data_IF_161096631358
#
_entry.id   IF_161096631358
#
_cell.length_a   1.000
_cell.length_b   1.000
_cell.length_c   1.000
_cell.angle_alpha   90.00
_cell.angle_beta   90.00
_cell.angle_gamma   90.00
#
_symmetry.space_group_name_H-M   'P 1'
#
loop_
_entity.id
_entity.type
_entity.pdbx_description
1 polymer ?
#
# COMPACT_ATOMS: atom_id res chain seq x y z
N UNK A 1 50.39 6.46 -0.11
CA UNK A 1 49.45 5.91 0.82
C UNK A 1 50.14 4.69 1.00
N UNK A 2 50.76 4.89 2.31
CA UNK A 2 51.26 4.58 2.91
C UNK A 2 50.98 4.94 4.55
N UNK A 3 49.95 5.02 5.22
CA UNK A 3 50.30 5.15 6.67
C UNK A 3 48.32 4.99 7.22
N UNK A 4 48.02 3.83 7.05
CA UNK A 4 46.97 3.71 8.02
C UNK A 4 47.53 3.83 9.33
N UNK A 5 46.64 4.41 10.05
CA UNK A 5 46.95 4.82 11.75
C UNK A 5 46.99 3.27 12.40
N UNK A 6 48.14 3.18 12.59
CA UNK A 6 48.77 2.29 13.62
C UNK A 6 47.86 1.66 14.74
N UNK A 7 46.69 0.45 14.57
CA UNK A 7 45.50 0.74 15.39
C UNK A 7 44.16 0.86 15.26
N UNK A 8 43.90 1.60 14.14
CA UNK A 8 42.40 1.95 13.77
C UNK A 8 41.58 0.38 13.57
N UNK A 9 40.37 -0.29 13.92
CA UNK A 9 40.09 -1.14 13.45
C UNK A 9 39.10 -0.49 12.46
N UNK A 10 38.72 0.70 12.12
CA UNK A 10 37.80 1.37 11.22
C UNK A 10 38.28 2.38 10.49
N UNK A 11 37.92 2.99 9.18
CA UNK A 11 38.62 4.21 8.19
C UNK A 11 37.28 4.31 7.69
N UNK A 12 37.40 5.57 8.01
CA UNK A 12 35.89 6.83 7.22
C UNK A 12 37.42 7.59 6.40
N UNK A 13 37.22 7.32 5.12
CA UNK A 13 37.96 8.27 4.33
C UNK A 13 37.51 8.94 3.33
N UNK A 14 37.22 10.22 3.54
CA UNK A 14 36.02 11.58 2.66
C UNK A 14 37.28 11.93 1.17
N UNK A 15 36.81 11.61 0.31
CA UNK A 15 37.48 12.52 -1.32
C UNK A 15 36.55 13.65 -1.56
N UNK A 16 37.00 15.06 -1.14
CA UNK A 16 36.67 16.10 -2.09
C UNK A 16 36.56 16.58 -3.42
N UNK A 17 35.58 17.07 -4.41
CA UNK A 17 35.81 17.15 -5.86
C UNK A 17 35.26 18.39 -5.90
N UNK A 18 35.79 19.37 -6.36
CA UNK A 18 35.17 20.86 -5.92
C UNK A 18 35.14 20.88 -7.97
N UNK A 19 33.73 21.19 -8.13
CA UNK A 19 33.38 21.91 -9.36
C UNK A 19 32.12 22.52 -10.14
N UNK A 20 32.45 23.52 -10.54
CA UNK A 20 31.16 24.41 -10.74
C UNK A 20 30.52 24.85 -9.33
N UNK A 21 30.69 25.55 -8.64
CA UNK A 21 30.67 25.88 -7.23
C UNK A 21 29.90 25.31 -6.31
N UNK A 22 29.98 23.75 -6.69
CA UNK A 22 29.72 22.49 -6.00
C UNK A 22 30.83 21.76 -5.46
N UNK A 23 30.43 21.12 -3.70
CA UNK A 23 31.86 20.06 -3.83
C UNK A 23 31.17 18.80 -3.48
N UNK A 24 31.08 17.85 -4.01
CA UNK A 24 31.24 16.59 -4.06
C UNK A 24 31.97 15.90 -3.18
N UNK A 25 31.43 15.45 -2.24
CA UNK A 25 32.22 14.65 -0.78
C UNK A 25 32.07 13.21 -1.40
N UNK A 26 32.57 12.15 -1.63
CA UNK A 26 32.36 10.67 -1.54
C UNK A 26 32.87 10.33 -0.33
N UNK A 27 32.53 9.43 0.72
CA UNK A 27 32.83 8.86 2.13
C UNK A 27 32.39 7.03 1.61
N UNK A 28 33.71 6.73 1.86
CA UNK A 28 33.83 5.40 2.36
C UNK A 28 34.27 4.55 3.86
N UNK A 29 33.36 4.31 4.93
CA UNK A 29 33.98 3.55 5.98
C UNK A 29 33.90 1.93 5.44
N UNK A 30 35.39 1.77 6.00
CA UNK A 30 35.88 0.42 5.74
C UNK A 30 36.19 -0.18 6.73
N UNK A 31 36.03 -1.27 7.06
CA UNK A 31 36.71 -2.28 8.53
C UNK A 31 37.76 -2.80 7.76
N UNK A 32 39.22 -1.89 8.73
CA UNK A 32 40.53 -2.93 8.42
C UNK A 32 41.27 -3.97 8.65
N UNK A 33 40.17 -4.84 9.21
CA UNK A 33 40.46 -6.23 9.20
C UNK A 33 39.85 -6.85 8.32
N UNK A 34 38.73 -6.54 8.09
CA UNK A 34 38.17 -7.28 6.70
C UNK A 34 38.23 -7.05 5.69
N UNK A 35 38.86 -5.86 5.14
CA UNK A 35 38.76 -4.94 4.01
C UNK A 35 37.21 -4.96 3.54
N UNK A 36 36.25 -5.04 4.20
CA UNK A 36 34.85 -5.04 3.62
C UNK A 36 34.65 -3.10 4.09
N UNK A 37 33.74 -2.48 3.09
CA UNK A 37 33.34 -1.45 3.12
C UNK A 37 31.77 -1.45 3.45
N UNK A 38 31.70 -1.24 5.16
CA UNK A 38 30.73 -0.63 5.48
C UNK A 38 29.52 0.07 5.15
N UNK A 39 29.77 1.38 4.91
CA UNK A 39 29.22 1.94 4.29
C UNK A 39 30.02 3.14 2.77
N UNK A 40 28.97 3.27 1.98
CA UNK A 40 29.51 3.93 0.47
C UNK A 40 28.28 5.30 0.33
N UNK A 41 29.12 6.02 0.68
CA UNK A 41 28.14 7.34 0.57
C UNK A 41 28.58 8.62 -0.30
N UNK A 42 27.46 9.30 -0.86
CA UNK A 42 28.14 10.66 -1.78
C UNK A 42 27.36 11.40 -1.57
N UNK A 43 27.42 12.61 -2.00
CA UNK A 43 26.54 14.21 -1.28
C UNK A 43 27.26 15.23 -2.13
N UNK A 44 26.75 15.84 -2.59
CA UNK A 44 27.33 17.22 -3.09
C UNK A 44 26.41 18.52 -2.13
N UNK A 45 27.37 19.34 -2.32
CA UNK A 45 27.04 20.50 -1.30
C UNK A 45 27.53 22.03 -2.21
N UNK A 46 26.62 22.61 -1.82
CA UNK A 46 26.56 24.38 -2.67
C UNK A 46 27.67 24.85 -1.64
N UNK A 47 28.54 25.75 -1.96
CA UNK A 47 29.88 26.43 -1.06
C UNK A 47 29.11 27.00 0.16
N UNK A 48 27.96 27.35 0.79
CA UNK A 48 27.05 27.11 1.80
C UNK A 48 26.75 26.21 2.24
N UNK A 49 26.56 25.69 1.93
CA UNK A 49 26.11 24.24 2.48
C UNK A 49 27.07 23.01 3.31
N UNK A 50 28.28 23.30 2.88
CA UNK A 50 29.72 22.60 3.17
C UNK A 50 29.89 22.93 5.03
N UNK A 51 29.05 24.03 5.54
CA UNK A 51 28.79 23.87 7.12
C UNK A 51 28.29 22.72 6.96
N UNK A 52 27.69 21.62 6.56
CA UNK A 52 27.04 20.87 7.26
C UNK A 52 27.62 18.82 7.39
N UNK A 53 28.66 19.31 6.06
CA UNK A 53 29.66 18.20 5.57
C UNK A 53 30.43 16.99 6.87
N UNK A 54 30.71 18.13 8.00
CA UNK A 54 31.48 17.57 9.20
C UNK A 54 30.24 16.45 10.13
N UNK A 55 28.98 16.85 10.30
CA UNK A 55 28.25 16.39 10.69
C UNK A 55 27.24 15.29 10.23
N UNK A 56 27.21 15.28 8.75
CA UNK A 56 26.76 14.08 7.76
C UNK A 56 27.94 12.93 7.98
N UNK A 57 28.71 13.17 8.26
CA UNK A 57 30.21 12.61 7.82
C UNK A 57 30.21 11.72 9.03
N UNK A 58 30.11 12.31 10.10
CA UNK A 58 29.86 12.07 11.58
C UNK A 58 28.73 10.81 11.50
N UNK A 59 27.41 10.85 10.78
CA UNK A 59 26.34 9.89 10.37
C UNK A 59 26.65 9.04 9.83
N UNK A 60 27.54 8.96 9.06
CA UNK A 60 28.16 7.87 8.11
C UNK A 60 28.74 7.04 9.21
N UNK A 61 29.37 7.11 9.85
CA UNK A 61 30.09 6.77 10.92
C UNK A 61 29.41 5.92 12.03
N UNK A 62 28.38 6.67 12.39
CA UNK A 62 27.33 5.85 13.43
C UNK A 62 26.43 5.02 12.63
N UNK A 63 26.09 5.61 11.72
CA UNK A 63 25.24 4.55 10.44
C UNK A 63 25.84 3.39 10.41
N UNK A 64 27.07 3.46 9.86
CA UNK A 64 28.16 2.30 9.63
C UNK A 64 28.26 1.49 10.15
N UNK A 65 28.77 1.40 11.57
CA UNK A 65 29.02 1.12 12.91
C UNK A 65 27.99 0.33 14.17
N UNK A 66 26.46 1.17 13.55
CA UNK A 66 25.50 1.26 14.39
C UNK A 66 25.54 1.55 15.80
N UNK A 67 26.06 2.52 15.78
CA UNK A 67 26.27 3.68 17.08
C UNK A 67 25.05 4.28 17.09
N UNK A 68 25.26 4.87 18.35
CA UNK A 68 24.44 5.70 18.62
C UNK A 68 24.88 6.97 18.07
N UNK A 69 23.38 7.61 17.29
CA UNK A 69 23.33 8.67 16.23
C UNK A 69 24.16 9.75 16.67
N UNK A 70 24.54 10.39 15.82
CA UNK A 70 25.39 11.92 16.25
C UNK A 70 24.58 12.74 17.04
N UNK A 71 24.95 13.47 17.94
CA UNK A 71 24.09 14.47 18.33
C UNK A 71 23.74 15.68 17.29
N UNK A 72 22.73 15.91 17.61
CA UNK A 72 21.96 17.48 16.66
C UNK A 72 21.68 18.61 17.61
N UNK A 73 22.06 20.05 17.08
CA UNK A 73 21.52 20.89 17.78
C UNK A 73 20.08 20.83 18.00
N UNK A 74 19.50 21.46 19.14
CA UNK A 74 18.41 20.82 19.54
C UNK A 74 17.36 22.42 18.43
N UNK A 75 16.56 22.19 17.73
CA UNK A 75 15.63 22.78 16.74
C UNK A 75 15.46 24.13 17.55
N UNK A 76 15.53 25.65 16.86
CA UNK A 76 15.27 26.63 17.67
C UNK A 76 13.85 26.74 17.88
N UNK A 77 13.55 27.24 18.98
CA UNK A 77 12.71 27.59 20.07
C UNK A 77 11.48 28.45 18.65
N UNK A 78 11.99 29.25 18.08
CA UNK A 78 10.80 29.85 17.31
C UNK A 78 10.69 28.66 15.80
N UNK A 79 10.98 27.60 15.37
CA UNK A 79 10.67 27.02 14.63
C UNK A 79 9.66 25.36 15.14
N UNK A 80 10.10 25.04 16.75
CA UNK A 80 9.75 24.30 17.46
C UNK A 80 8.08 24.34 17.26
N UNK A 81 7.22 25.37 17.36
CA UNK A 81 5.95 25.33 17.81
C UNK A 81 5.36 25.32 16.07
N UNK A 82 5.61 25.73 15.17
CA UNK A 82 5.81 25.71 13.72
C UNK A 82 5.82 23.79 13.07
N UNK A 83 6.58 23.71 13.70
CA UNK A 83 6.99 21.95 13.55
C UNK A 83 6.12 21.01 14.61
N UNK A 84 5.80 21.43 15.39
CA UNK A 84 4.76 20.35 16.42
C UNK A 84 3.43 20.47 15.73
N UNK A 85 3.25 22.11 15.30
CA UNK A 85 1.78 21.68 14.96
C UNK A 85 1.63 21.07 13.59
N UNK A 86 2.53 21.15 12.41
CA UNK A 86 3.08 20.48 11.43
C UNK A 86 2.94 18.77 11.66
N UNK A 87 3.39 18.46 12.69
CA UNK A 87 3.11 17.20 12.99
C UNK A 87 1.80 16.79 13.72
N UNK A 88 1.41 17.51 14.17
CA UNK A 88 -0.04 17.68 14.20
C UNK A 88 -0.84 16.98 13.51
N UNK A 89 -0.81 18.45 12.58
CA UNK A 89 -1.55 17.42 11.10
C UNK A 89 -1.37 16.82 10.44
N UNK A 90 -0.14 16.40 10.60
CA UNK A 90 0.56 14.85 9.69
C UNK A 90 0.19 13.70 10.38
N UNK A 91 -0.67 14.22 11.77
CA UNK A 91 -0.98 12.80 12.51
C UNK A 91 -2.34 12.50 12.54
N UNK A 92 -3.33 14.12 12.19
CA UNK A 92 -4.59 14.01 12.07
C UNK A 92 -5.32 14.26 11.07
N UNK A 93 -6.72 13.36 11.36
CA UNK A 93 -7.60 12.45 10.90
C UNK A 93 -8.24 13.38 9.37
N UNK A 94 -8.17 14.33 9.39
CA UNK A 94 -8.32 15.58 8.29
C UNK A 94 -7.21 15.79 7.17
N UNK A 95 -6.16 15.48 7.26
CA UNK A 95 -4.60 15.76 6.96
C UNK A 95 -5.10 16.84 5.84
N UNK A 96 -5.13 18.12 7.01
CA UNK A 96 -4.75 19.37 6.11
C UNK A 96 -3.65 19.93 5.69
N UNK A 97 -3.17 18.72 4.71
CA UNK A 97 -1.97 18.16 4.81
C UNK A 97 -1.24 20.29 3.66
N UNK A 98 -2.50 20.72 3.29
CA UNK A 98 -1.54 21.88 3.10
C UNK A 98 -1.36 23.01 4.57
N UNK A 99 -2.22 23.13 5.88
CA UNK A 99 -1.74 23.60 7.47
C UNK A 99 -0.51 22.50 8.05
N UNK A 100 -0.11 21.12 7.37
CA UNK A 100 0.54 20.64 7.82
C UNK A 100 1.65 21.14 6.87
N UNK A 101 1.69 21.12 5.44
CA UNK A 101 2.86 21.68 5.06
C UNK A 101 3.19 23.22 4.64
N UNK A 102 2.33 24.62 5.46
CA UNK A 102 2.58 25.38 5.84
C UNK A 102 3.20 25.59 7.07
N UNK A 103 2.17 25.02 8.19
CA UNK A 103 3.18 24.95 9.46
C UNK A 103 5.12 24.28 9.14
N UNK A 104 5.14 23.14 8.23
CA UNK A 104 6.63 22.86 8.45
C UNK A 104 7.34 24.23 7.32
N UNK A 105 6.85 24.78 6.79
CA UNK A 105 7.13 25.56 5.72
C UNK A 105 8.22 26.43 6.53
N UNK A 106 6.77 27.23 7.24
CA UNK A 106 7.60 28.09 8.74
C UNK A 106 8.39 27.36 9.62
N UNK A 107 8.77 26.60 9.84
CA UNK A 107 9.61 25.58 10.75
C UNK A 107 11.11 25.76 10.04
N UNK A 108 10.81 25.29 8.53
CA UNK A 108 12.14 25.23 8.01
C UNK A 108 12.24 26.98 7.87
N UNK A 109 11.37 27.93 7.70
CA UNK A 109 12.20 29.60 7.56
C UNK A 109 12.81 29.92 9.00
N UNK A 110 11.88 29.66 10.09
CA UNK A 110 12.68 29.76 11.28
C UNK A 110 13.90 29.35 11.78
N UNK A 111 14.31 27.98 11.22
CA UNK A 111 15.30 26.91 11.34
C UNK A 111 15.76 26.26 10.29
N UNK A 112 16.11 27.06 9.42
CA UNK A 112 16.63 26.41 7.97
C UNK A 112 17.91 25.67 7.93
N UNK A 113 18.26 25.35 9.42
CA UNK A 113 19.79 24.43 10.04
C UNK A 113 19.31 23.22 10.02
N UNK A 114 18.05 22.99 10.45
CA UNK A 114 17.32 21.75 11.46
C UNK A 114 17.03 20.97 10.08
N UNK A 115 17.60 19.67 10.14
CA UNK A 115 17.36 18.67 9.41
C UNK A 115 15.93 17.82 9.73
N UNK A 116 15.77 17.89 11.05
CA UNK A 116 14.06 17.27 10.87
C UNK A 116 13.19 18.33 10.46
N UNK A 117 13.37 19.18 10.68
CA UNK A 117 12.41 20.58 9.78
C UNK A 117 11.97 20.07 8.13
N UNK A 118 13.47 19.80 8.03
CA UNK A 118 13.19 19.22 6.22
C UNK A 118 13.13 17.86 6.32
N UNK A 119 12.84 17.29 6.85
CA UNK A 119 12.42 15.88 6.53
C UNK A 119 10.96 15.97 7.16
N UNK A 120 10.27 16.47 8.11
CA UNK A 120 9.18 16.85 8.05
C UNK A 120 8.31 17.78 7.37
N UNK A 121 9.13 18.72 6.59
CA UNK A 121 8.61 19.54 5.34
C UNK A 121 8.32 18.47 3.83
N UNK A 122 9.37 17.43 3.65
CA UNK A 122 9.05 16.26 2.92
C UNK A 122 8.13 15.22 2.82
N UNK A 123 7.75 14.93 4.28
CA UNK A 123 6.68 14.25 4.47
C UNK A 123 5.51 15.01 4.14
N UNK A 124 5.72 16.29 4.37
CA UNK A 124 3.79 16.82 4.04
C UNK A 124 3.91 17.25 2.46
N UNK A 125 4.84 17.51 1.99
CA UNK A 125 4.87 17.66 0.35
C UNK A 125 4.95 16.32 -0.80
N UNK A 126 4.98 15.48 0.52
CA UNK A 126 4.83 13.80 -0.05
C UNK A 126 3.20 13.65 0.18
N UNK A 127 2.95 14.07 1.12
CA UNK A 127 1.24 13.77 1.37
C UNK A 127 0.45 14.79 0.48
N UNK A 128 1.02 15.92 -0.14
CA UNK A 128 0.61 16.88 -0.90
C UNK A 128 0.41 16.29 -2.26
N UNK A 129 1.37 15.64 -2.90
CA UNK A 129 1.54 15.04 -3.67
C UNK A 129 0.84 13.76 -4.07
N UNK A 130 0.76 12.82 -2.89
CA UNK A 130 -0.26 11.97 -2.44
C UNK A 130 -1.93 12.53 -3.18
N UNK A 131 -2.30 13.42 -2.88
CA UNK A 131 -3.53 13.88 -2.33
C UNK A 131 -4.02 14.73 -4.02
N UNK A 132 -3.22 15.15 -4.58
CA UNK A 132 -3.37 16.10 -5.76
C UNK A 132 -2.62 15.55 -6.94
N UNK A 133 -1.70 14.59 -7.27
CA UNK A 133 -1.42 13.56 -7.99
C UNK A 133 -0.20 14.68 -8.63
N UNK A 134 -0.11 15.79 -8.36
CA UNK A 134 1.00 17.07 -8.88
C UNK A 134 2.39 16.67 -9.07
N UNK A 135 2.91 16.08 -10.01
CA UNK A 135 4.56 16.19 -9.49
C UNK A 135 5.26 17.36 -9.38
N UNK A 136 5.29 18.01 -9.19
CA UNK A 136 5.60 19.66 -8.37
C UNK A 136 6.05 18.77 -7.20
N UNK A 137 4.93 18.28 -6.30
CA UNK A 137 4.92 18.02 -4.88
C UNK A 137 5.71 16.92 -4.74
N UNK A 138 6.08 15.99 -5.49
CA UNK A 138 7.23 14.88 -5.50
C UNK A 138 8.66 15.65 -5.63
N UNK A 139 8.75 16.30 -6.71
CA UNK A 139 10.09 16.75 -6.19
C UNK A 139 10.14 17.84 -5.55
N UNK A 140 9.29 18.46 -4.86
CA UNK A 140 9.97 19.31 -3.82
C UNK A 140 10.19 18.46 -2.45
N UNK A 141 9.21 17.45 -2.14
CA UNK A 141 9.69 16.72 -1.12
C UNK A 141 10.52 15.38 -1.38
N UNK A 142 10.95 15.46 -2.62
CA UNK A 142 12.49 14.62 -2.90
C UNK A 142 13.74 16.00 -2.89
N UNK A 143 13.43 17.25 -2.93
CA UNK A 143 14.67 18.03 -2.57
C UNK A 143 14.31 18.60 -0.88
N UNK A 144 13.59 18.47 -0.31
CA UNK A 144 13.14 18.85 1.15
C UNK A 144 13.85 17.52 2.08
N UNK A 145 13.76 16.41 1.20
CA UNK A 145 14.16 14.90 1.97
C UNK A 145 16.21 15.17 1.84
N UNK A 146 16.36 15.25 0.69
CA UNK A 146 18.14 15.61 0.54
C UNK A 146 18.38 16.57 1.21
N UNK A 147 17.39 17.99 1.39
CA UNK A 147 17.89 18.71 2.22
C UNK A 147 18.40 18.11 3.89
N UNK A 148 17.36 17.52 4.34
CA UNK A 148 17.37 17.08 5.69
C UNK A 148 18.60 15.96 5.78
N UNK A 149 18.94 15.02 4.72
CA UNK A 149 20.15 14.61 4.73
C UNK A 149 21.58 14.97 4.82
N UNK A 150 21.76 16.09 3.75
CA UNK A 150 23.12 16.98 3.75
C UNK A 150 23.08 17.68 5.17
N UNK A 151 22.18 17.81 5.88
CA UNK A 151 21.95 18.68 7.43
C UNK A 151 22.99 17.55 8.10
N UNK A 152 22.08 16.45 8.60
CA UNK A 152 22.76 15.25 9.00
C UNK A 152 21.39 13.53 8.88
N UNK A 153 22.69 12.75 7.98
CA UNK A 153 22.34 12.07 7.15
C UNK A 153 21.40 11.22 8.26
N UNK A 154 21.59 10.55 9.73
CA UNK A 154 21.32 9.54 10.35
C UNK A 154 20.47 9.77 11.56
N UNK A 155 19.46 10.78 11.44
CA UNK A 155 18.09 10.91 12.44
C UNK A 155 17.24 9.91 11.77
N UNK A 156 16.84 9.87 12.62
CA UNK A 156 15.40 8.79 12.50
C UNK A 156 14.01 9.18 11.60
N UNK A 157 13.56 10.71 11.74
CA UNK A 157 13.08 11.31 11.09
C UNK A 157 13.35 11.67 9.28
N UNK A 158 14.95 11.38 8.93
CA UNK A 158 15.44 11.10 7.71
C UNK A 158 15.57 10.16 7.44
N UNK A 159 15.73 8.94 7.85
CA UNK A 159 15.71 7.74 7.49
C UNK A 159 14.48 8.08 7.24
N UNK A 160 13.23 7.48 7.82
CA UNK A 160 12.13 7.54 7.87
C UNK A 160 11.06 8.14 6.22
N UNK A 161 11.57 9.20 6.27
CA UNK A 161 11.49 10.23 5.05
C UNK A 161 12.14 9.51 3.71
N UNK A 162 13.36 9.34 3.94
CA UNK A 162 14.23 8.90 2.67
C UNK A 162 13.81 7.42 2.61
N UNK A 163 13.45 6.12 3.53
CA UNK A 163 12.65 5.20 3.19
C UNK A 163 11.49 5.45 2.61
N UNK A 164 10.61 6.02 3.20
CA UNK A 164 8.99 6.36 2.72
C UNK A 164 9.27 6.89 1.28
N UNK A 165 9.76 7.57 0.65
CA UNK A 165 10.09 8.14 -0.84
C UNK A 165 10.84 6.79 -1.89
N UNK A 166 11.46 6.27 -1.07
CA UNK A 166 12.08 5.19 -1.62
C UNK A 166 11.33 3.75 -1.81
N UNK A 167 10.57 3.80 -1.21
CA UNK A 167 9.14 3.02 -0.86
C UNK A 167 8.08 2.88 -2.26
N UNK A 168 7.87 4.21 -2.00
CA UNK A 168 6.87 4.65 -2.99
C UNK A 168 7.29 5.11 -4.42
N UNK A 169 8.90 4.68 -4.49
CA UNK A 169 9.59 4.85 -5.99
C UNK A 169 10.20 3.83 -6.34
N UNK A 170 9.17 2.59 -5.90
CA UNK A 170 9.67 1.11 -6.03
C UNK A 170 10.95 0.10 -5.43
N UNK A 171 11.97 0.97 -4.97
CA UNK A 171 13.39 0.51 -4.44
C UNK A 171 13.01 0.31 -3.18
N UNK A 172 12.45 -1.42 -3.15
CA UNK A 172 12.12 -1.23 -1.40
C UNK A 172 13.46 -2.40 -0.84
N UNK A 173 14.43 -2.27 -1.34
CA UNK A 173 15.77 -2.92 -0.84
C UNK A 173 16.32 -1.53 0.21
N UNK A 174 16.05 -0.49 -0.43
CA UNK A 174 16.79 0.80 0.06
C UNK A 174 15.72 1.10 0.90
N UNK A 175 14.40 1.21 0.57
CA UNK A 175 13.50 1.50 1.93
C UNK A 175 13.95 1.04 2.92
N UNK A 176 14.31 -0.55 3.10
CA UNK A 176 14.15 -1.58 4.22
C UNK A 176 15.39 -1.62 4.88
N UNK A 177 16.67 -0.43 4.10
CA UNK A 177 18.19 -0.23 5.00
C UNK A 177 17.96 1.16 5.48
N UNK A 178 16.79 1.95 5.18
CA UNK A 178 16.48 3.26 5.94
C UNK A 178 16.09 3.01 6.86
N UNK A 179 14.63 2.36 6.48
CA UNK A 179 13.79 2.07 7.91
C UNK A 179 14.05 1.14 8.99
N UNK A 180 15.18 0.17 8.65
CA UNK A 180 15.83 -0.24 9.93
C UNK A 180 16.43 0.89 10.68
N UNK A 181 17.35 1.84 10.12
CA UNK A 181 18.41 2.58 10.83
C UNK A 181 17.28 3.30 11.38
N UNK A 182 15.99 3.99 10.85
CA UNK A 182 15.17 4.47 11.59
C UNK A 182 14.58 4.03 13.22
N UNK A 183 14.45 2.58 13.31
CA UNK A 183 14.13 2.02 14.21
C UNK A 183 15.76 1.56 15.15
N UNK A 184 16.64 1.62 14.69
CA UNK A 184 17.76 1.37 15.20
C UNK A 184 17.98 2.32 15.81
N UNK A 185 17.34 3.68 15.33
CA UNK A 185 18.04 5.19 16.63
C UNK A 185 16.42 5.36 17.29
N UNK A 186 15.28 5.32 16.68
CA UNK A 186 14.20 5.65 18.02
C UNK A 186 12.93 3.76 17.38
N UNK A 187 13.77 2.93 18.37
CA UNK A 187 13.24 2.16 18.51
C UNK A 187 11.42 1.89 18.84
N UNK A 188 10.86 2.90 19.75
CA UNK A 188 9.48 2.86 20.14
C UNK A 188 8.89 4.33 19.19
N UNK A 189 8.93 4.22 17.64
CA UNK A 189 8.47 4.65 16.71
C UNK A 189 7.46 3.93 16.26
N UNK A 190 6.40 3.94 16.51
CA UNK A 190 5.40 2.85 15.64
C UNK A 190 5.20 3.13 14.15
N UNK A 191 5.34 4.25 13.56
CA UNK A 191 4.98 5.00 12.16
C UNK A 191 6.74 4.37 11.39
N UNK A 192 7.48 4.04 12.66
CA UNK A 192 8.96 3.78 11.94
C UNK A 192 8.66 2.23 11.05
N UNK A 193 8.10 1.54 12.18
CA UNK A 193 7.27 -0.05 12.26
C UNK A 193 6.75 -0.48 11.60
N UNK A 194 5.23 0.33 11.69
CA UNK A 194 4.10 0.37 10.29
C UNK A 194 5.27 0.33 9.14
N UNK A 195 5.82 1.46 8.80
CA UNK A 195 6.03 1.69 7.54
C UNK A 195 7.45 0.78 6.93
N UNK A 196 8.05 -0.10 8.07
CA UNK A 196 8.86 -1.17 7.61
C UNK A 196 7.86 -2.34 7.65
N UNK A 197 7.03 -2.50 8.32
CA UNK A 197 6.07 -3.77 7.43
C UNK A 197 5.09 -3.87 6.22
N UNK A 198 5.09 -2.33 5.71
CA UNK A 198 4.66 -2.00 4.81
C UNK A 198 5.76 -2.71 3.76
N UNK A 199 6.90 -2.39 3.65
CA UNK A 199 8.11 -2.50 2.57
C UNK A 199 8.31 -4.14 2.26
N UNK A 200 8.18 -4.91 3.69
CA UNK A 200 8.25 -6.51 4.00
C UNK A 200 6.97 -6.78 3.39
N UNK A 201 5.34 -6.51 3.41
CA UNK A 201 4.44 -6.51 2.66
C UNK A 201 4.79 -6.71 1.13
N UNK A 202 5.15 -5.67 0.04
CA UNK A 202 5.75 -5.48 -0.81
C UNK A 202 6.42 -6.53 -1.67
N UNK A 203 7.65 -7.08 -0.51
CA UNK A 203 8.85 -8.35 -0.78
C UNK A 203 8.12 -9.36 -0.30
N UNK A 204 6.66 -9.41 -0.44
CA UNK A 204 6.00 -10.83 -0.17
C UNK A 204 6.17 -11.62 1.21
N UNK A 205 6.91 -10.77 1.95
CA UNK A 205 7.63 -11.17 3.75
C UNK A 205 6.43 -11.40 4.91
N UNK A 206 5.51 -11.42 4.39
CA UNK A 206 4.51 -11.54 5.16
C UNK A 206 4.68 -11.64 6.60
N UNK A 207 5.69 -12.80 7.13
CA UNK A 207 5.31 -12.66 8.31
C UNK A 207 6.29 -12.07 8.97
N UNK A 208 7.31 -11.19 8.65
CA UNK A 208 8.03 -10.01 9.05
C UNK A 208 7.35 -9.00 9.03
N UNK A 209 6.04 -8.81 7.97
CA UNK A 209 5.41 -7.76 8.03
C UNK A 209 4.43 -7.66 9.22
N UNK A 210 3.31 -8.74 9.75
CA UNK A 210 2.78 -9.32 10.91
C UNK A 210 3.88 -8.94 12.04
N UNK A 211 5.05 -9.18 11.94
CA UNK A 211 6.02 -8.85 13.28
C UNK A 211 5.67 -7.37 13.60
N UNK A 212 5.80 -6.68 12.66
CA UNK A 212 6.76 -5.09 12.39
C UNK A 212 5.11 -4.54 12.76
N UNK A 213 4.55 -4.84 12.02
CA UNK A 213 2.39 -4.62 12.22
C UNK A 213 2.11 -4.20 13.45
N UNK A 214 2.09 -5.56 14.11
CA UNK A 214 2.06 -6.07 15.45
C UNK A 214 2.71 -5.03 16.64
N UNK A 215 4.04 -4.84 16.41
CA UNK A 215 5.07 -4.24 17.15
C UNK A 215 4.54 -2.70 17.12
N UNK A 216 4.07 -1.90 16.16
CA UNK A 216 3.42 -0.80 15.33
C UNK A 216 2.44 -0.74 16.33
N UNK A 217 1.38 -1.56 16.43
CA UNK A 217 0.00 -1.31 17.67
C UNK A 217 0.38 -0.82 18.85
N UNK A 218 1.42 -2.00 19.38
CA UNK A 218 1.50 -2.30 20.53
C UNK A 218 2.46 -0.49 20.78
N UNK A 219 3.17 0.25 20.46
CA UNK A 219 3.96 1.11 20.46
C UNK A 219 3.07 2.51 20.20
N UNK A 220 2.15 2.30 19.47
CA UNK A 220 1.20 3.62 19.00
C UNK A 220 -0.58 2.56 19.30
N UNK A 221 -1.21 3.00 19.88
CA UNK A 221 -2.35 2.21 20.50
C UNK A 221 -3.35 2.86 20.24
N UNK A 222 -2.93 4.37 19.90
CA UNK A 222 -3.95 5.60 19.72
C UNK A 222 -4.19 5.16 18.26
N UNK A 223 -3.12 5.02 17.45
CA UNK A 223 -3.35 5.58 15.76
C UNK A 223 -3.60 4.56 14.96
N UNK A 224 -4.81 4.72 14.50
CA UNK A 224 -5.69 4.10 13.92
C UNK A 224 -5.15 3.16 12.44
N UNK A 225 -4.18 4.13 12.19
CA UNK A 225 -3.34 3.72 10.71
C UNK A 225 -2.64 2.57 11.06
N UNK A 226 -2.53 2.53 12.34
CA UNK A 226 -1.48 0.97 13.02
C UNK A 226 -2.72 -0.44 12.52
N UNK A 227 -3.60 -0.32 13.30
CA UNK A 227 -4.99 -1.35 13.30
C UNK A 227 -5.77 -1.01 11.59
N UNK A 228 -5.72 -0.23 10.58
CA UNK A 228 -6.17 -0.06 9.67
C UNK A 228 -4.99 -1.09 9.47
N UNK A 229 -3.52 -0.70 8.97
CA UNK A 229 -2.45 -1.66 8.09
C UNK A 229 -2.47 -3.06 8.74
N UNK A 230 -2.88 -3.34 10.03
CA UNK A 230 -2.61 -4.47 10.51
C UNK A 230 -3.81 -5.17 10.35
N UNK A 231 -5.24 -5.15 9.92
CA UNK A 231 -6.72 -5.39 9.66
C UNK A 231 -6.26 -5.81 8.08
N UNK A 232 -5.97 -4.79 7.06
CA UNK A 232 -5.58 -5.21 6.26
C UNK A 232 -4.69 -6.07 5.29
N UNK A 233 -3.74 -7.02 6.03
CA UNK A 233 -2.70 -7.70 5.98
C UNK A 233 -3.54 -9.12 6.17
N UNK A 234 -4.53 -9.17 7.29
CA UNK A 234 -5.57 -10.32 7.59
C UNK A 234 -5.98 -10.66 6.16
N UNK A 235 -6.92 -9.25 6.17
CA UNK A 235 -7.66 -9.66 4.62
C UNK A 235 -7.28 -10.28 3.59
N UNK A 236 -5.76 -9.63 3.57
CA UNK A 236 -4.89 -9.94 2.48
C UNK A 236 -4.70 -11.24 2.09
N UNK A 237 -4.35 -11.62 3.26
CA UNK A 237 -3.99 -13.37 3.90
C UNK A 237 -5.47 -14.21 3.98
N UNK A 238 -7.24 -13.78 3.29
CA UNK A 238 -8.08 -13.86 3.37
C UNK A 238 -9.10 -14.21 4.64
N UNK A 239 -8.10 -13.82 5.83
CA UNK A 239 -8.95 -13.83 7.15
C UNK A 239 -9.83 -13.00 7.79
N UNK A 240 -10.69 -12.99 7.16
CA UNK A 240 -11.22 -11.65 7.63
C UNK A 240 -12.04 -11.85 9.01
N UNK A 241 -12.61 -12.45 9.24
CA UNK A 241 -12.83 -12.74 10.84
C UNK A 241 -11.51 -12.39 11.89
N UNK A 242 -10.36 -12.29 11.68
CA UNK A 242 -9.31 -12.09 12.16
C UNK A 242 -8.96 -10.25 11.88
N UNK A 243 -9.10 -10.23 10.74
CA UNK A 243 -9.30 -8.44 10.04
C UNK A 243 -10.03 -7.96 10.86
N UNK A 244 -11.27 -8.37 11.27
CA UNK A 244 -12.64 -7.92 11.61
C UNK A 244 -12.43 -6.91 12.95
N UNK A 245 -11.62 -7.37 14.16
CA UNK A 245 -10.70 -6.84 15.46
C UNK A 245 -10.30 -5.87 15.41
N UNK A 246 -9.29 -5.52 14.39
CA UNK A 246 -8.85 -4.41 14.00
C UNK A 246 -9.65 -3.44 13.18
N UNK A 247 -10.16 -3.67 12.12
CA UNK A 247 -10.90 -2.71 11.54
C UNK A 247 -11.75 -2.29 12.64
N UNK A 248 -12.65 -2.40 13.36
CA UNK A 248 -13.39 -2.18 14.57
C UNK A 248 -12.48 -1.23 14.93
N UNK A 249 -11.11 -1.63 15.29
CA UNK A 249 -10.69 -0.66 16.46
C UNK A 249 -10.16 0.64 15.76
N UNK A 250 -9.77 0.40 14.34
CA UNK A 250 -9.54 1.49 13.57
C UNK A 250 -10.40 2.66 13.85
N UNK A 251 -12.33 1.91 12.94
CA UNK A 251 -13.05 3.05 13.45
C UNK A 251 -13.46 3.59 14.36
N UNK A 252 -13.43 2.66 15.56
CA UNK A 252 -13.52 3.21 16.69
C UNK A 252 -12.19 4.53 16.85
N UNK A 253 -11.12 4.34 16.85
CA UNK A 253 -9.64 5.74 16.81
C UNK A 253 -10.22 6.39 15.91
N UNK A 254 -10.06 6.42 14.29
CA UNK A 254 -10.68 7.31 13.52
C UNK A 254 -11.95 7.28 12.66
N UNK A 255 -12.99 7.41 13.41
CA UNK A 255 -14.43 7.60 13.05
C UNK A 255 -14.78 8.77 11.66
N UNK A 256 -13.46 9.06 11.26
CA UNK A 256 -13.59 10.28 10.60
C UNK A 256 -13.01 10.13 9.36
N UNK A 257 -12.19 8.63 9.56
CA UNK A 257 -11.63 8.34 8.57
C UNK A 257 -12.37 7.29 7.47
N UNK A 258 -13.01 7.86 6.43
CA UNK A 258 -13.39 7.04 4.82
C UNK A 258 -12.51 5.69 5.01
N UNK A 259 -11.38 5.52 4.89
CA UNK A 259 -10.61 4.15 4.92
C UNK A 259 -11.02 3.40 5.92
N UNK A 260 -11.37 3.89 7.18
CA UNK A 260 -11.29 2.46 8.08
C UNK A 260 -12.91 2.20 8.05
N UNK A 261 -13.65 2.90 7.62
CA UNK A 261 -15.10 2.85 7.71
C UNK A 261 -15.01 1.51 6.03
N UNK A 262 -14.19 2.12 5.10
CA UNK A 262 -14.09 1.41 4.03
C UNK A 262 -13.52 -0.05 4.41
N UNK A 263 -12.55 -0.41 5.05
CA UNK A 263 -11.97 -1.53 5.45
C UNK A 263 -12.99 -2.36 6.69
N UNK A 264 -13.76 -1.68 7.32
CA UNK A 264 -14.41 -2.50 8.30
C UNK A 264 -15.68 -2.83 7.29
N UNK A 265 -16.16 -2.15 5.88
CA UNK A 265 -17.21 -2.59 5.31
C UNK A 265 -16.51 -3.76 4.59
N UNK A 266 -15.82 -3.77 4.36
CA UNK A 266 -15.03 -4.97 3.34
C UNK A 266 -14.67 -6.26 3.93
N UNK A 267 -14.25 -5.86 5.10
CA UNK A 267 -14.38 -7.17 6.15
C UNK A 267 -16.11 -7.91 6.50
N UNK A 268 -16.62 -7.32 6.48
CA UNK A 268 -18.36 -7.23 6.78
C UNK A 268 -18.51 -8.28 5.31
N UNK A 269 -18.49 -7.45 4.34
CA UNK A 269 -18.25 -8.09 3.11
C UNK A 269 -18.42 -9.50 2.41
N UNK A 270 -16.87 -9.56 3.12
CA UNK A 270 -16.56 -10.72 2.89
C UNK A 270 -16.90 -12.08 3.34
N UNK A 271 -17.49 -11.83 4.88
CA UNK A 271 -18.19 -12.29 5.65
C UNK A 271 -19.70 -12.66 5.55
N UNK A 272 -20.33 -11.81 4.49
CA UNK A 272 -21.85 -12.18 3.99
C UNK A 272 -22.45 -11.07 4.98
N UNK A 273 -22.12 -10.00 5.65
CA UNK A 273 -22.66 -9.05 6.69
C UNK A 273 -23.30 -7.99 5.86
N UNK A 274 -24.04 -7.82 5.19
CA UNK A 274 -24.24 -7.54 4.05
C UNK A 274 -25.07 -5.67 4.64
N UNK A 275 -25.95 -6.33 5.60
CA UNK A 275 -26.57 -5.14 5.89
C UNK A 275 -25.38 -4.35 7.00
N UNK A 276 -24.56 -4.30 7.66
CA UNK A 276 -23.50 -3.84 8.59
C UNK A 276 -22.69 -2.92 7.31
N UNK A 277 -21.99 -3.92 6.24
CA UNK A 277 -21.34 -3.70 5.03
C UNK A 277 -22.33 -2.27 4.73
N UNK A 278 -23.44 -2.35 4.07
CA UNK A 278 -23.69 -1.05 3.79
C UNK A 278 -24.12 0.30 4.45
N UNK A 279 -23.99 0.05 5.77
CA UNK A 279 -24.14 1.14 7.07
C UNK A 279 -22.67 1.47 7.19
N UNK A 280 -21.78 0.91 7.01
CA UNK A 280 -20.39 1.33 7.05
C UNK A 280 -19.85 1.89 5.08
N UNK A 281 -20.17 1.53 4.28
CA UNK A 281 -19.97 2.30 3.02
C UNK A 281 -20.65 3.68 2.82
N UNK A 282 -21.67 3.40 3.34
CA UNK A 282 -22.85 4.53 3.47
C UNK A 282 -22.05 6.18 4.57
N UNK A 283 -21.03 5.79 5.43
CA UNK A 283 -20.14 6.56 6.45
C UNK A 283 -19.29 6.93 5.64
N UNK A 284 -18.64 6.20 4.94
CA UNK A 284 -17.27 5.91 4.15
C UNK A 284 -17.64 6.97 2.72
N UNK A 285 -18.77 6.54 1.93
CA UNK A 285 -19.11 7.34 1.00
C UNK A 285 -19.40 8.96 1.70
N UNK A 286 -20.07 9.20 2.84
CA UNK A 286 -20.50 10.78 3.10
C UNK A 286 -19.10 11.31 3.46
N UNK A 287 -18.33 10.57 4.22
CA UNK A 287 -17.05 10.92 4.44
C UNK A 287 -16.06 11.57 3.01
N UNK A 288 -15.82 10.67 2.51
CA UNK A 288 -15.05 10.68 0.73
C UNK A 288 -15.51 9.86 0.41
N UNK A 289 -16.21 10.26 -0.70
CA UNK A 289 -16.71 9.42 -2.23
C UNK A 289 -15.66 8.96 -2.83
N UNK A 290 -15.66 7.77 -2.87
CA UNK A 290 -14.42 7.16 -4.05
C UNK A 290 -14.66 6.16 -4.55
N UNK A 291 -14.18 5.82 -5.98
CA UNK A 291 -14.78 4.99 -6.88
C UNK A 291 -14.81 3.37 -6.45
N UNK A 292 -14.09 2.83 -5.29
CA UNK A 292 -14.04 1.50 -4.48
C UNK A 292 -14.61 2.12 -3.50
N UNK A 293 -15.49 2.61 -3.25
CA UNK A 293 -16.35 2.60 -1.77
C UNK A 293 -17.98 2.62 -2.57
N UNK A 294 -17.86 3.49 -3.12
CA UNK A 294 -19.29 3.46 -4.37
C UNK A 294 -19.33 2.22 -5.36
N UNK A 295 -18.31 1.71 -5.64
CA UNK A 295 -18.34 0.54 -6.36
C UNK A 295 -18.58 -0.78 -4.83
N UNK A 296 -18.24 -0.90 -3.87
CA UNK A 296 -18.17 -2.22 -3.28
C UNK A 296 -19.93 -2.22 -2.65
N UNK A 297 -20.54 -0.67 -2.22
CA UNK A 297 -21.79 -0.30 -1.76
C UNK A 297 -22.70 -0.99 -3.39
N UNK A 298 -22.53 -0.62 -4.69
CA UNK A 298 -22.80 -1.83 -6.03
C UNK A 298 -23.15 -3.13 -5.47
N UNK A 299 -21.95 -3.79 -4.85
CA UNK A 299 -21.57 -5.04 -4.88
C UNK A 299 -22.79 -5.96 -3.84
N UNK A 300 -22.55 -4.78 -2.49
CA UNK A 300 -23.45 -4.85 -1.28
C UNK A 300 -25.02 -5.36 -1.58
N UNK A 301 -25.47 -4.37 -2.45
CA UNK A 301 -26.69 -4.02 -3.00
C UNK A 301 -27.59 -5.21 -3.88
N UNK A 302 -25.93 -5.77 -4.63
CA UNK A 302 -26.30 -6.94 -5.88
C UNK A 302 -26.19 -8.25 -5.16
N UNK A 303 -25.45 -8.28 -3.97
CA UNK A 303 -25.45 -9.82 -2.99
C UNK A 303 -26.60 -9.51 -2.22
N UNK A 304 -27.30 -8.77 -1.64
CA UNK A 304 -29.00 -8.79 -1.52
C UNK A 304 -29.46 -8.75 -2.21
N UNK A 305 -29.46 -8.62 -3.75
CA UNK A 305 -30.67 -9.36 -4.41
C UNK A 305 -31.51 -7.64 -5.17
N UNK A 306 -30.80 -6.67 -4.46
CA UNK A 306 -31.44 -5.54 -4.65
C UNK A 306 -30.25 -4.91 -5.88
N UNK A 307 -30.95 -5.47 -7.36
CA UNK A 307 -30.14 -5.09 -8.91
C UNK A 307 -30.28 -3.76 -9.04
N UNK A 308 -31.57 -3.68 -9.07
CA UNK A 308 -31.86 -2.01 -9.77
C UNK A 308 -31.40 -1.02 -9.06
N UNK A 309 -30.92 -1.24 -7.40
CA UNK A 309 -30.46 -0.12 -6.93
C UNK A 309 -29.07 0.00 -7.19
N UNK A 310 -28.33 -1.49 -7.61
CA UNK A 310 -26.65 -1.85 -7.67
C UNK A 310 -26.60 -0.60 -8.80
N UNK A 311 -27.05 -0.67 -9.86
CA UNK A 311 -27.06 -0.31 -10.86
C UNK A 311 -26.38 0.96 -10.90
N UNK A 312 -26.63 2.36 -10.13
CA UNK A 312 -26.34 3.56 -10.42
C UNK A 312 -25.20 3.61 -9.48
N UNK A 313 -24.95 2.84 -8.60
CA UNK A 313 -23.47 3.09 -7.92
C UNK A 313 -22.41 2.33 -8.71
N UNK A 314 -22.77 1.69 -9.87
CA UNK A 314 -21.69 1.21 -10.37
C UNK A 314 -21.40 1.61 -11.61
N UNK A 315 -22.43 2.98 -12.05
CA UNK A 315 -22.28 3.88 -12.64
C UNK A 315 -21.58 4.66 -12.47
N UNK A 316 -21.82 5.50 -11.22
CA UNK A 316 -20.84 6.80 -10.24
C UNK A 316 -19.66 6.19 -10.09
N UNK A 317 -19.53 4.73 -9.59
CA UNK A 317 -18.34 4.62 -9.61
C UNK A 317 -17.15 4.46 -10.73
N UNK A 318 -17.53 4.20 -11.87
CA UNK A 318 -16.94 4.68 -13.34
C UNK A 318 -17.25 6.25 -13.86
N UNK A 319 -17.61 6.83 -13.04
CA UNK A 319 -17.81 8.35 -13.22
C UNK A 319 -16.55 8.49 -12.53
N UNK A 320 -16.51 8.35 -11.54
CA UNK A 320 -14.89 8.76 -10.27
C UNK A 320 -14.01 8.04 -11.10
N UNK A 321 -14.32 6.80 -11.55
CA UNK A 321 -12.52 5.67 -11.91
C UNK A 321 -13.30 5.40 -13.28
N UNK A 322 -12.98 5.95 -14.49
CA UNK A 322 -13.12 5.07 -15.70
C UNK A 322 -12.73 4.06 -16.56
N UNK A 323 -11.47 3.73 -15.76
CA UNK A 323 -10.51 2.33 -15.80
C UNK A 323 -10.68 1.45 -15.28
N UNK A 324 -11.87 1.01 -15.19
CA UNK A 324 -12.32 0.08 -14.20
C UNK A 324 -13.07 -0.88 -14.75
N UNK A 325 -12.47 -2.30 -15.48
CA UNK A 325 -12.99 -3.23 -15.97
C UNK A 325 -13.63 -3.98 -15.13
N UNK A 326 -13.69 -3.98 -13.65
CA UNK A 326 -14.27 -4.75 -12.99
C UNK A 326 -15.75 -4.01 -12.77
N UNK A 327 -15.88 -2.61 -12.06
CA UNK A 327 -17.26 -2.43 -12.49
C UNK A 327 -17.95 -2.20 -13.88
N UNK A 328 -17.32 -2.25 -15.00
CA UNK A 328 -18.06 -2.86 -16.03
C UNK A 328 -18.63 -4.44 -15.96
N UNK A 329 -17.73 -5.46 -15.25
CA UNK A 329 -18.43 -6.63 -15.68
C UNK A 329 -19.07 -6.66 -15.03
N UNK A 330 -19.41 -6.04 -13.35
CA UNK A 330 -20.54 -5.93 -12.46
C UNK A 330 -21.91 -5.46 -13.15
N UNK A 331 -21.75 -4.92 -13.92
CA UNK A 331 -22.48 -3.92 -14.49
C UNK A 331 -23.08 -4.54 -15.79
N UNK A 332 -22.51 -5.81 -16.24
CA UNK A 332 -22.37 -6.44 -17.26
C UNK A 332 -23.90 -7.66 -16.30
N UNK A 333 -22.66 -8.43 -15.18
CA UNK A 333 -23.37 -9.30 -14.40
C UNK A 333 -25.06 -8.67 -13.49
N UNK A 334 -25.59 -7.05 -13.46
CA UNK A 334 -26.65 -6.91 -12.84
C UNK A 334 -27.74 -6.96 -14.29
N UNK A 335 -26.99 -6.37 -14.81
CA UNK A 335 -28.21 -6.09 -15.94
C UNK A 335 -28.43 -7.50 -16.73
N UNK A 336 -27.80 -8.13 -17.07
CA UNK A 336 -27.95 -9.90 -17.08
C UNK A 336 -29.09 -10.54 -15.83
N UNK A 337 -28.49 -9.95 -14.66
CA UNK A 337 -29.61 -10.57 -13.55
C UNK A 337 -30.99 -9.96 -14.10
N UNK A 338 -31.01 -8.42 -14.38
CA UNK A 338 -32.06 -7.40 -14.89
C UNK A 338 -32.99 -8.12 -15.98
N UNK A 339 -32.61 -9.62 -16.85
CA UNK A 339 -32.71 -9.32 -17.85
C UNK A 339 -32.33 -8.50 -19.44
N UNK A 340 -31.74 -7.80 -19.24
CA UNK A 340 -31.17 -6.68 -19.80
C UNK A 340 -29.99 -7.05 -20.51
N UNK A 341 -30.49 -8.33 -21.67
CA UNK A 341 -29.04 -9.03 -22.49
C UNK A 341 -28.46 -7.91 -23.42
N UNK A 342 -29.19 -6.70 -23.95
CA UNK A 342 -28.33 -5.48 -24.41
C UNK A 342 -27.42 -4.97 -23.90
N UNK A 343 -27.88 -4.29 -22.78
CA UNK A 343 -26.68 -3.70 -21.90
C UNK A 343 -26.14 -4.06 -21.40
N UNK A 344 -26.16 -5.81 -20.80
CA UNK A 344 -25.25 -6.69 -20.32
C UNK A 344 -24.15 -6.92 -21.22
N UNK A 345 -24.48 -7.07 -22.38
CA UNK A 345 -23.55 -7.11 -23.89
C UNK A 345 -22.56 -5.91 -23.44
N UNK A 346 -23.47 -4.82 -23.81
CA UNK A 346 -22.72 -3.55 -24.04
C UNK A 346 -21.44 -3.45 -22.81
N UNK A 347 -21.82 -3.18 -22.02
CA UNK A 347 -20.89 -3.31 -20.57
C UNK A 347 -19.78 -4.45 -20.60
N UNK A 348 -20.13 -5.78 -21.13
CA UNK A 348 -19.14 -6.53 -21.36
C UNK A 348 -17.83 -6.29 -21.99
N UNK A 349 -18.52 -5.82 -23.27
CA UNK A 349 -17.79 -5.07 -24.31
C UNK A 349 -17.02 -4.03 -23.85
N UNK A 350 -17.19 -2.85 -23.33
CA UNK A 350 -16.27 -2.25 -22.98
C UNK A 350 -15.10 -2.68 -21.54
N UNK A 351 -15.79 -3.36 -21.03
CA UNK A 351 -14.86 -4.25 -19.27
C UNK A 351 -13.94 -5.05 -20.32
N UNK A 352 -14.37 -5.83 -21.34
CA UNK A 352 -13.23 -6.61 -22.00
C UNK A 352 -12.17 -5.75 -22.86
N UNK A 353 -12.30 -4.33 -23.56
CA UNK A 353 -11.78 -3.54 -24.10
C UNK A 353 -10.87 -2.87 -23.18
N UNK A 354 -10.94 -2.22 -21.54
CA UNK A 354 -10.46 -2.35 -20.64
C UNK A 354 -9.51 -3.13 -20.73
N UNK A 355 -9.93 -4.48 -19.77
CA UNK A 355 -8.60 -5.71 -19.50
C UNK A 355 -8.15 -5.86 -20.23
N UNK A 356 -8.14 -5.59 -21.53
CA UNK A 356 -7.02 -5.97 -22.71
C UNK A 356 -6.52 -4.74 -22.77
N UNK A 357 -6.66 -3.43 -22.64
CA UNK A 357 -5.91 -2.83 -22.59
C UNK A 357 -4.73 -2.77 -21.53
N UNK A 358 -5.52 -3.05 -20.19
CA UNK A 358 -4.55 -3.62 -18.92
C UNK A 358 -3.71 -4.47 -19.04
N UNK A 359 -4.10 -5.83 -19.68
CA UNK A 359 -2.99 -6.98 -20.20
C UNK A 359 -2.03 -6.61 -20.68
N UNK A 360 -2.54 -5.59 -21.90
CA UNK A 360 -1.20 -5.11 -22.96
C UNK A 360 -0.17 -4.19 -22.12
N UNK A 361 -0.67 -4.04 -21.08
CA UNK A 361 0.31 -3.32 -20.28
C UNK A 361 1.04 -4.01 -18.65
N UNK A 362 0.97 -4.60 -18.57
CA UNK A 362 0.68 -5.88 -17.81
C UNK A 362 0.92 -7.31 -18.12
N UNK A 363 1.28 -7.86 -19.35
CA UNK A 363 0.82 -9.14 -19.48
C UNK A 363 1.09 -10.39 -18.64
N UNK A 364 1.75 -10.18 -17.50
CA UNK A 364 2.13 -11.20 -16.50
C UNK A 364 1.31 -11.17 -15.09
N UNK A 365 -0.04 -10.38 -15.04
CA UNK A 365 -1.16 -9.92 -14.19
C UNK A 365 -2.11 -11.30 -14.01
N UNK A 366 -1.79 -12.47 -13.86
CA UNK A 366 -2.49 -13.34 -13.44
C UNK A 366 -4.11 -12.80 -13.34
N UNK A 367 -3.79 -12.48 -12.25
CA UNK A 367 -5.83 -11.24 -11.74
C UNK A 367 -6.23 -10.62 -13.22
N UNK A 368 -5.31 -9.94 -13.76
CA UNK A 368 -6.14 -9.09 -15.10
C UNK A 368 -6.64 -9.75 -15.91
N UNK A 369 -5.98 -11.17 -16.25
CA UNK A 369 -6.09 -12.24 -17.27
C UNK A 369 -7.59 -12.69 -17.11
N UNK A 370 -7.55 -12.96 -15.61
CA UNK A 370 -8.97 -13.61 -14.96
C UNK A 370 -10.24 -12.84 -15.38
N UNK A 371 -10.24 -12.00 -15.28
CA UNK A 371 -11.53 -10.91 -15.12
C UNK A 371 -11.65 -10.99 -17.06
N UNK A 372 -10.55 -10.65 -17.78
CA UNK A 372 -10.68 -10.80 -19.06
C UNK A 372 -11.17 -11.89 -19.75
N UNK A 373 -10.82 -13.33 -19.00
CA UNK A 373 -11.34 -14.77 -19.28
C UNK A 373 -13.08 -14.41 -19.14
N UNK A 374 -13.14 -14.14 -17.69
CA UNK A 374 -14.83 -13.91 -17.76
C UNK A 374 -15.46 -13.41 -18.40
N UNK A 375 -14.96 -12.29 -18.77
CA UNK A 375 -15.27 -11.46 -20.43
C UNK A 375 -15.66 -11.66 -21.16
N UNK A 376 -14.68 -12.53 -21.98
CA UNK A 376 -15.00 -13.25 -23.19
C UNK A 376 -15.46 -14.74 -23.06
N UNK A 377 -15.61 -15.02 -22.03
CA UNK A 377 -17.01 -16.06 -21.94
C UNK A 377 -18.69 -15.46 -21.69
N UNK A 378 -18.67 -14.69 -21.47
CA UNK A 378 -19.55 -13.87 -21.53
C UNK A 378 -20.23 -13.28 -22.72
N UNK A 379 -19.16 -13.03 -23.61
CA UNK A 379 -19.29 -12.91 -25.03
C UNK A 379 -19.22 -14.01 -25.59
N UNK A 380 -19.26 -14.93 -25.33
CA UNK A 380 -19.21 -15.96 -26.36
C UNK A 380 -17.79 -16.40 -27.07
N UNK A 381 -16.94 -15.95 -26.67
CA UNK A 381 -15.49 -16.19 -26.55
C UNK A 381 -14.64 -17.66 -26.21
N UNK A 382 -15.98 -18.44 -26.37
CA UNK A 382 -15.35 -19.63 -25.14
C UNK A 382 -13.76 -20.21 -25.55
N UNK A 383 -12.84 -20.35 -26.83
CA UNK A 383 -11.81 -20.84 -26.69
C UNK A 383 -10.90 -19.86 -26.17
N UNK A 384 -11.06 -18.33 -26.55
CA UNK A 384 -10.29 -17.59 -25.88
C UNK A 384 -10.34 -17.14 -24.34
N UNK A 385 -11.48 -17.38 -24.12
CA UNK A 385 -11.77 -17.54 -22.47
C UNK A 385 -11.18 -18.66 -21.67
N UNK A 386 -11.49 -19.59 -22.44
CA UNK A 386 -10.74 -21.23 -21.52
C UNK A 386 -9.20 -20.86 -21.43
N UNK A 387 -8.67 -20.40 -22.83
CA UNK A 387 -7.13 -20.26 -23.39
C UNK A 387 -6.79 -19.06 -21.87
N UNK A 388 -7.19 -17.67 -21.88
CA UNK A 388 -6.80 -16.76 -20.68
C UNK A 388 -6.95 -17.22 -19.21
N UNK A 389 -7.90 -18.37 -18.71
CA UNK A 389 -8.26 -18.32 -17.71
C UNK A 389 -6.64 -19.58 -17.45
N UNK A 390 -6.96 -20.58 -17.94
CA UNK A 390 -5.64 -21.03 -18.10
C UNK A 390 -4.14 -20.50 -17.71
N UNK A 391 -4.03 -19.69 -18.39
CA UNK A 391 -2.88 -18.61 -18.51
C UNK A 391 -2.76 -17.56 -16.89
N UNK A 392 -4.11 -17.45 -16.47
CA UNK A 392 -4.27 -16.63 -14.88
C UNK A 392 -3.89 -17.83 -14.06
N UNK A 393 -4.17 -19.21 -14.10
CA UNK A 393 -3.91 -20.03 -13.02
C UNK A 393 -2.86 -20.36 -12.97
N UNK A 394 -1.65 -20.21 -14.66
CA UNK A 394 -0.47 -20.63 -14.52
C UNK A 394 0.17 -19.38 -13.61
N UNK A 395 0.16 -18.29 -13.96
CA UNK A 395 0.52 -17.24 -13.79
C UNK A 395 0.21 -16.74 -12.20
N UNK A 396 -0.85 -17.35 -11.28
CA UNK A 396 -1.27 -16.84 -10.02
C UNK A 396 -1.65 -17.31 -9.46
N UNK A 397 -1.55 -18.96 -9.31
CA UNK A 397 -2.05 -20.18 -9.39
C UNK A 397 -2.69 -20.00 -7.50
N UNK A 398 -2.21 -19.45 -6.84
CA UNK A 398 -2.51 -19.17 -5.30
C UNK A 398 -3.10 -17.62 -5.36
N UNK A 399 -3.66 -17.08 -6.33
CA UNK A 399 -4.18 -15.86 -6.30
C UNK A 399 -6.19 -16.49 -5.82
N UNK A 400 -6.60 -15.83 -4.37
CA UNK A 400 -8.12 -15.98 -4.33
C UNK A 400 -8.96 -15.78 -5.27
N UNK A 401 -8.89 -14.57 -5.95
CA UNK A 401 -9.44 -13.56 -7.01
C UNK A 401 -9.16 -14.25 -7.76
N UNK A 402 -8.39 -14.81 -8.45
CA UNK A 402 -7.66 -15.33 -9.99
C UNK A 402 -8.83 -17.28 -9.58
N UNK A 403 -9.23 -17.51 -8.45
CA UNK A 403 -9.08 -18.72 -8.40
C UNK A 403 -10.78 -18.59 -8.53
N UNK A 404 -11.47 -17.69 -8.15
CA UNK A 404 -12.86 -17.32 -7.67
C UNK A 404 -13.55 -16.67 -8.73
N UNK A 405 -12.50 -16.09 -10.18
CA UNK A 405 -12.80 -15.44 -11.44
C UNK A 405 -13.12 -16.83 -12.41
N UNK A 406 -11.77 -17.89 -11.93
CA UNK A 406 -11.57 -18.95 -12.96
C UNK A 406 -12.99 -20.11 -12.75
N UNK A 407 -13.80 -20.44 -11.62
CA UNK A 407 -14.37 -20.92 -11.13
C UNK A 407 -16.14 -20.55 -12.14
N UNK A 408 -16.40 -19.56 -11.82
CA UNK A 408 -16.91 -18.50 -12.61
C UNK A 408 -16.57 -18.61 -14.50
N UNK A 409 -15.51 -18.52 -14.58
CA UNK A 409 -15.27 -18.64 -16.06
C UNK A 409 -15.48 -20.51 -16.37
N UNK A 410 -15.18 -20.88 -15.65
CA UNK A 410 -15.37 -22.20 -15.82
C UNK A 410 -16.76 -23.36 -16.16
N UNK A 411 -17.75 -22.45 -15.45
CA UNK A 411 -19.12 -22.42 -15.24
C UNK A 411 -20.00 -21.77 -16.53
N UNK A 412 -19.34 -20.79 -16.84
CA UNK A 412 -19.87 -20.00 -17.92
C UNK A 412 -19.98 -20.88 -19.42
N UNK A 413 -18.79 -21.56 -19.06
CA UNK A 413 -18.10 -22.31 -20.34
C UNK A 413 -18.58 -23.71 -20.44
N UNK A 414 -19.26 -23.79 -19.38
CA UNK A 414 -19.98 -25.73 -19.36
C UNK A 414 -19.04 -26.44 -19.11
N UNK A 415 -17.67 -26.12 -18.51
CA UNK A 415 -16.56 -27.20 -18.35
C UNK A 415 -16.99 -27.60 -16.41
N UNK A 416 -18.09 -28.64 -16.18
CA UNK A 416 -18.48 -28.75 -14.73
C UNK A 416 -17.20 -29.55 -14.27
N UNK A 417 -16.70 -30.60 -14.68
CA UNK A 417 -15.86 -31.38 -13.69
C UNK A 417 -14.15 -30.80 -13.71
N UNK A 418 -14.21 -29.31 -14.39
CA UNK A 418 -13.02 -28.54 -13.93
C UNK A 418 -13.12 -27.52 -12.89
N UNK A 419 -14.13 -27.30 -13.07
CA UNK A 419 -15.12 -26.25 -12.13
C UNK A 419 -14.57 -26.60 -10.47
N UNK A 420 -15.33 -28.37 -10.25
CA UNK A 420 -15.14 -29.48 -9.38
C UNK A 420 -14.27 -29.81 -8.68
N UNK A 421 -12.78 -29.78 -9.78
CA UNK A 421 -11.51 -30.33 -9.36
C UNK A 421 -10.82 -28.49 -8.78
N UNK A 422 -11.10 -27.80 -9.39
CA UNK A 422 -10.57 -26.06 -8.28
C UNK A 422 -11.19 -26.04 -7.50
N UNK A 423 -12.44 -26.64 -7.03
CA UNK A 423 -13.73 -26.31 -5.95
C UNK A 423 -12.66 -26.76 -4.92
N UNK A 424 -12.17 -28.06 -5.14
CA UNK A 424 -12.12 -29.14 -4.05
C UNK A 424 -10.14 -28.18 -3.43
N UNK A 425 -9.77 -27.54 -4.35
CA UNK A 425 -8.45 -27.02 -3.98
C UNK A 425 -8.56 -25.81 -2.79
N UNK A 426 -9.76 -25.29 -2.80
CA UNK A 426 -10.38 -23.85 -2.16
C UNK A 426 -10.28 -24.08 -0.42
N UNK A 427 -10.25 -23.07 0.15
CA UNK A 427 -10.43 -22.74 1.44
C UNK A 427 -12.07 -22.80 1.44
N UNK A 428 -12.55 -23.38 3.06
CA UNK A 428 -13.59 -22.90 3.70
C UNK A 428 -14.13 -21.94 3.19
N UNK A 429 -13.30 -20.46 3.76
CA UNK A 429 -13.73 -19.33 3.79
C UNK A 429 -14.19 -18.94 2.59
N UNK A 430 -13.44 -19.61 1.08
CA UNK A 430 -13.73 -19.17 -0.35
C UNK A 430 -14.52 -19.95 -0.99
N UNK A 431 -14.66 -21.35 -0.74
CA UNK A 431 -16.17 -22.29 -0.43
C UNK A 431 -17.46 -21.69 -0.30
N UNK A 432 -17.12 -20.55 1.22
CA UNK A 432 -18.46 -20.25 1.68
C UNK A 432 -18.63 -18.98 0.96
N UNK A 433 -17.67 -18.08 0.44
CA UNK A 433 -18.45 -16.88 -0.06
C UNK A 433 -18.72 -17.23 -2.06
N UNK A 434 -18.07 -18.21 -2.55
CA UNK A 434 -18.04 -18.46 -3.94
C UNK A 434 -20.13 -19.12 -3.89
N UNK A 435 -20.49 -19.94 -2.36
CA UNK A 435 -21.55 -20.20 -2.04
C UNK A 435 -22.52 -19.09 -2.19
N UNK A 436 -22.28 -17.90 -1.84
CA UNK A 436 -23.20 -16.76 -1.67
C UNK A 436 -23.15 -16.22 -3.42
N UNK A 437 -22.78 -16.45 -4.35
CA UNK A 437 -22.63 -16.18 -5.49
C UNK A 437 -23.77 -16.65 -6.35
N UNK A 438 -24.88 -15.78 -7.31
CA UNK A 438 -25.65 -16.30 -7.70
C UNK A 438 -25.87 -16.56 -8.97
N UNK A 439 -24.21 -16.77 -9.78
CA UNK A 439 -24.02 -17.50 -10.95
C UNK A 439 -23.86 -18.79 -10.84
N UNK A 440 -23.41 -18.96 -9.64
CA UNK A 440 -22.88 -20.33 -9.41
C UNK A 440 -24.33 -21.13 -8.52
N UNK A 441 -25.04 -20.61 -9.03
CA UNK A 441 -26.27 -21.47 -8.38
C UNK A 441 -26.40 -23.11 -9.01
N UNK A 442 -26.31 -23.02 -10.18
CA UNK A 442 -26.24 -24.84 -10.82
C UNK A 442 -25.39 -25.15 -10.48
N UNK A 443 -24.01 -25.22 -9.77
CA UNK A 443 -23.18 -25.37 -9.23
C UNK A 443 -23.30 -25.78 -7.85
N UNK A 444 -23.78 -24.85 -7.18
CA UNK A 444 -24.48 -25.40 -5.80
C UNK A 444 -25.72 -26.49 -5.50
N UNK A 445 -25.91 -26.48 -6.58
CA UNK A 445 -27.26 -27.71 -6.38
C UNK A 445 -26.56 -28.99 -6.87
N UNK A 446 -25.54 -29.38 -7.12
CA UNK A 446 -24.24 -30.25 -7.54
C UNK A 446 -23.58 -31.03 -6.39
N UNK A 447 -24.30 -32.54 -6.15
CA UNK A 447 -23.39 -33.27 -5.13
C UNK A 447 -22.36 -33.06 -4.82
N UNK A 448 -21.06 -32.66 -5.39
CA UNK A 448 -19.83 -33.16 -5.33
C UNK A 448 -19.40 -32.02 -4.70
N UNK A 449 -19.82 -30.19 -5.05
CA UNK A 449 -19.58 -29.02 -4.67
C UNK A 449 -20.54 -29.41 -3.52
N UNK A 450 -21.66 -29.80 -3.35
CA UNK A 450 -22.42 -29.84 -2.02
C UNK A 450 -21.28 -30.40 -0.76
N UNK A 451 -21.09 -31.68 -1.07
CA UNK A 451 -20.11 -32.25 -0.25
C UNK A 451 -18.50 -31.65 0.50
N UNK A 452 -18.67 -30.94 -0.58
CA UNK A 452 -17.01 -29.53 -0.11
C UNK A 452 -17.43 -29.20 0.80
N UNK A 453 -18.41 -28.12 0.48
CA UNK A 453 -19.22 -27.28 1.54
C UNK A 453 -19.22 -28.04 2.84
N UNK A 454 -19.77 -29.57 3.03
CA UNK A 454 -20.28 -30.07 4.22
C UNK A 454 -19.01 -30.63 4.77
N UNK A 455 -17.63 -30.78 3.89
CA UNK A 455 -16.40 -31.13 4.42
C UNK A 455 -15.44 -29.98 5.42
N UNK A 456 -16.32 -28.59 5.08
CA UNK A 456 -15.48 -28.16 5.61
C UNK A 456 -16.25 -27.38 6.92
N UNK A 457 -17.54 -27.84 7.01
CA UNK A 457 -18.26 -27.13 7.79
C UNK A 457 -18.00 -27.68 9.25
N UNK A 458 -16.93 -27.88 9.80
CA UNK A 458 -16.98 -29.04 11.05
C UNK A 458 -15.48 -28.52 11.59
N UNK A 459 -15.31 -27.29 12.93
CA UNK A 459 -14.91 -27.06 14.03
C UNK A 459 -14.91 -25.89 14.59
#
# INVERSE_FOLDING_TARGET
MRDGAAGATHVLQATLTASGGRTTIHALLTDNRTRVNLRDWTAEYAAGEMKYAPLALAGIATWGLHLPAAAQPPMRSEALADYREGLAHLRNVNAEVDAARAAMEKAVAADPDSAVAHAGLAEAQWFTYFQTHEQTWLDRALESARQAGLRHPDLAPVHRIAGWLRFNTGRYEQAEAELRRAIEVEPDNDNGHRRLARVFEKNDQLDEALSEYKRAVELGPSNYANYQDLGALYFKRGRFTDSLPYSLKAVELGPQEAGTHFALASDYLNLGRFVEAEKELRVSIGLKETAPSVHSLGLVLMFEGRDKDAVPYFQRALELGPDRYLSWMYLGIVWRRLGNRGEAARANRRGLDLAESAVARDPRSGYTRSFLAYLCSQLGSRERAGSEIAQALQLSPRDADVGDMALWTYEALGRRTDALKLAATLSPEQLAWLNQWPDLADLRRDPQFTQLLKGYSIK
#
